data_IF_388926686560
#
_entry.id   IF_388926686560
#
_cell.length_a   1.000
_cell.length_b   1.000
_cell.length_c   1.000
_cell.angle_alpha   90.00
_cell.angle_beta   90.00
_cell.angle_gamma   90.00
#
_symmetry.space_group_name_H-M   'P 1'
#
loop_
_entity.id
_entity.type
_entity.pdbx_description
1 polymer ?
#
# COMPACT_ATOMS: atom_id res chain seq x y z
N UNK A 1 63.42 -4.32 11.40
CA UNK A 1 63.50 -2.74 10.58
C UNK A 1 63.36 -3.41 9.36
N UNK A 2 62.78 -4.37 8.59
CA UNK A 2 63.35 -4.65 7.45
C UNK A 2 62.17 -3.94 6.52
N UNK A 3 61.42 -2.87 6.96
CA UNK A 3 59.84 -2.32 6.34
C UNK A 3 60.87 -1.20 5.85
N UNK A 4 61.60 -0.54 7.07
CA UNK A 4 62.20 0.85 6.25
C UNK A 4 63.72 0.40 5.52
N UNK A 5 64.08 -0.36 5.56
CA UNK A 5 65.32 -1.33 4.72
C UNK A 5 64.60 -0.79 3.67
N UNK A 6 63.32 -1.85 3.29
CA UNK A 6 62.77 -2.14 2.04
C UNK A 6 61.92 -0.50 1.36
N UNK A 7 61.84 0.45 2.09
CA UNK A 7 61.32 1.63 1.65
C UNK A 7 62.82 2.15 1.19
N UNK A 8 63.81 2.05 1.92
CA UNK A 8 65.12 2.53 1.46
C UNK A 8 65.80 2.21 0.80
N UNK A 9 65.90 1.04 0.36
CA UNK A 9 66.25 -0.05 -0.79
C UNK A 9 65.64 0.41 -2.36
N UNK A 10 64.39 0.74 -2.23
CA UNK A 10 63.55 1.29 -3.50
C UNK A 10 62.57 2.70 -3.11
N UNK A 11 63.04 3.98 -3.20
CA UNK A 11 62.81 5.34 -2.37
C UNK A 11 61.61 5.43 -4.28
N UNK A 12 62.33 4.95 -5.47
CA UNK A 12 61.21 5.52 -6.80
C UNK A 12 60.02 5.03 -6.77
N UNK A 13 60.03 3.75 -5.90
CA UNK A 13 58.68 2.97 -6.13
C UNK A 13 57.79 3.91 -5.11
N UNK A 14 57.92 4.14 -3.74
CA UNK A 14 57.79 4.94 -3.07
C UNK A 14 56.81 5.98 -3.68
N UNK A 15 57.58 6.91 -4.20
CA UNK A 15 57.53 7.92 -4.84
C UNK A 15 56.44 8.04 -6.07
N UNK A 16 56.14 6.88 -6.71
CA UNK A 16 55.16 6.68 -8.06
C UNK A 16 54.14 6.08 -7.23
N UNK A 17 54.04 5.69 -5.95
CA UNK A 17 53.56 4.96 -5.28
C UNK A 17 52.38 6.65 -5.07
N UNK A 18 53.14 7.21 -3.72
CA UNK A 18 52.36 8.81 -3.67
C UNK A 18 52.36 9.47 -4.63
N UNK A 19 52.50 9.25 -5.66
CA UNK A 19 51.98 10.09 -6.73
C UNK A 19 50.71 9.39 -7.55
N UNK A 20 50.84 8.37 -7.11
CA UNK A 20 49.36 7.28 -7.51
C UNK A 20 48.32 7.46 -6.91
N UNK A 21 48.70 7.77 -5.50
CA UNK A 21 47.15 7.74 -4.29
C UNK A 21 46.91 9.45 -4.61
N UNK A 22 47.94 10.24 -4.54
CA UNK A 22 47.34 11.95 -5.23
C UNK A 22 46.89 12.10 -6.18
N UNK A 23 46.59 11.26 -7.51
CA UNK A 23 46.50 11.50 -8.58
C UNK A 23 44.98 10.56 -8.66
N UNK A 24 44.93 9.86 -7.83
CA UNK A 24 43.70 8.71 -7.26
C UNK A 24 42.83 9.51 -6.75
N UNK A 25 43.36 9.89 -5.62
CA UNK A 25 42.10 10.63 -4.27
C UNK A 25 41.13 11.77 -4.53
N UNK A 26 41.69 12.50 -5.40
CA UNK A 26 40.59 13.48 -5.94
C UNK A 26 39.32 12.69 -6.49
N UNK A 27 39.81 11.36 -7.93
CA UNK A 27 38.65 10.99 -8.31
C UNK A 27 38.10 10.31 -7.11
N UNK A 28 38.46 9.27 -5.85
CA UNK A 28 38.06 8.54 -5.32
C UNK A 28 36.78 9.32 -4.54
N UNK A 29 37.08 10.98 -4.02
CA UNK A 29 36.98 11.75 -3.20
C UNK A 29 35.18 12.39 -4.09
N UNK A 30 35.32 12.53 -5.18
CA UNK A 30 34.27 12.69 -5.95
C UNK A 30 33.39 11.77 -6.29
N UNK A 31 33.75 10.79 -6.92
CA UNK A 31 32.73 9.50 -6.62
C UNK A 31 31.95 8.93 -5.37
N UNK A 32 32.71 8.59 -3.99
CA UNK A 32 32.50 8.49 -3.20
C UNK A 32 30.87 9.17 -2.54
N UNK A 33 29.91 8.13 -2.78
CA UNK A 33 28.74 8.98 -2.32
C UNK A 33 28.37 9.34 -1.19
N UNK A 34 27.82 10.15 -1.06
CA UNK A 34 27.52 10.72 0.33
C UNK A 34 26.06 10.58 0.66
N UNK A 35 26.03 10.47 1.82
CA UNK A 35 24.49 10.43 2.46
C UNK A 35 24.60 11.61 3.42
N UNK A 36 23.34 11.62 4.38
CA UNK A 36 22.91 12.68 5.15
C UNK A 36 23.17 12.15 6.82
N UNK A 37 22.62 10.92 6.99
CA UNK A 37 23.03 10.10 7.30
C UNK A 37 23.70 8.72 7.86
N UNK A 38 24.07 7.76 8.63
CA UNK A 38 24.52 6.99 8.64
C UNK A 38 23.80 5.85 8.39
N UNK A 39 24.41 4.40 8.10
CA UNK A 39 23.52 3.64 7.77
C UNK A 39 23.13 2.85 8.89
N UNK A 40 21.92 3.02 9.27
CA UNK A 40 21.38 2.71 10.45
C UNK A 40 20.56 1.06 10.34
N UNK A 41 21.41 0.10 9.84
CA UNK A 41 21.05 -0.93 9.46
C UNK A 41 20.34 -1.70 10.94
N UNK A 42 18.91 -1.48 11.28
CA UNK A 42 18.05 -2.01 12.51
C UNK A 42 17.45 -3.24 11.66
N UNK A 43 17.37 -4.27 11.79
CA UNK A 43 16.83 -4.94 10.83
C UNK A 43 15.18 -5.16 11.18
N UNK A 44 14.44 -4.14 10.63
CA UNK A 44 13.06 -4.56 11.50
C UNK A 44 11.71 -4.33 10.24
N UNK A 45 11.24 -5.90 9.99
CA UNK A 45 10.28 -5.77 9.31
C UNK A 45 8.19 -5.40 9.87
N UNK A 46 7.97 -4.30 9.51
CA UNK A 46 6.61 -4.31 9.68
C UNK A 46 5.72 -4.67 8.70
N UNK A 47 5.23 -4.87 9.72
CA UNK A 47 3.31 -6.02 8.58
C UNK A 47 2.21 -5.40 9.39
N UNK A 48 1.32 -4.61 8.14
CA UNK A 48 0.30 -4.00 8.73
C UNK A 48 -1.25 -4.94 8.47
N UNK A 49 -1.71 -5.08 9.39
CA UNK A 49 -2.73 -5.86 8.97
C UNK A 49 -4.27 -5.22 9.72
N UNK A 50 -4.85 -5.08 7.97
CA UNK A 50 -6.39 -4.25 8.13
C UNK A 50 -7.72 -5.24 8.54
N UNK A 51 -8.42 -5.13 8.98
CA UNK A 51 -9.73 -5.90 9.18
C UNK A 51 -10.85 -4.69 9.24
N UNK A 52 -11.65 -3.70 8.69
CA UNK A 52 -12.64 -2.85 8.80
C UNK A 52 -13.97 -3.15 9.43
N UNK A 53 -14.25 -2.33 10.62
CA UNK A 53 -15.58 -2.85 11.52
C UNK A 53 -14.84 -3.51 13.14
N UNK A 54 -13.56 -4.10 13.33
CA UNK A 54 -13.63 -4.63 14.45
C UNK A 54 -12.75 -3.77 15.80
N UNK A 55 -13.16 -3.70 16.38
CA UNK A 55 -12.63 -2.37 17.83
C UNK A 55 -11.18 -3.20 18.10
N UNK A 56 -10.58 -1.99 18.63
CA UNK A 56 -9.06 -2.94 18.98
C UNK A 56 -8.86 -3.63 20.13
N UNK A 57 -10.14 -4.08 21.12
CA UNK A 57 -10.11 -5.32 21.79
C UNK A 57 -10.04 -6.90 20.65
N UNK A 58 -11.15 -6.73 19.84
CA UNK A 58 -11.53 -7.54 18.64
C UNK A 58 -10.27 -7.99 17.81
N UNK A 59 -9.69 -6.90 17.35
CA UNK A 59 -8.84 -7.10 16.25
C UNK A 59 -7.55 -7.19 17.11
N UNK A 60 -6.75 -7.32 17.90
CA UNK A 60 -5.93 -8.10 18.99
C UNK A 60 -6.46 -9.10 19.20
N UNK A 61 -7.40 -9.61 19.72
CA UNK A 61 -7.55 -11.16 19.97
C UNK A 61 -7.68 -12.22 18.75
N UNK A 62 -8.34 -11.52 17.94
CA UNK A 62 -8.89 -12.35 16.65
C UNK A 62 -7.60 -12.18 15.72
N UNK A 63 -6.61 -11.03 15.45
CA UNK A 63 -5.51 -10.95 14.45
C UNK A 63 -4.60 -10.71 15.10
N UNK A 64 -4.16 -9.56 15.90
CA UNK A 64 -2.52 -9.28 16.33
C UNK A 64 -1.80 -10.57 17.18
N UNK A 65 -2.54 -11.02 18.33
CA UNK A 65 -2.32 -12.16 18.85
C UNK A 65 -2.15 -13.40 18.41
N UNK A 66 -3.56 -13.55 17.27
CA UNK A 66 -3.06 -14.97 16.40
C UNK A 66 -1.74 -15.29 15.33
N UNK A 67 -1.51 -13.75 14.85
CA UNK A 67 -0.41 -13.64 13.99
C UNK A 67 0.62 -13.66 14.74
N UNK A 68 1.11 -12.94 16.12
CA UNK A 68 2.04 -12.87 16.80
C UNK A 68 3.08 -14.41 17.24
N UNK A 69 1.29 -15.25 17.67
CA UNK A 69 1.82 -16.62 17.79
C UNK A 69 2.32 -17.25 17.07
N UNK A 70 2.26 -17.51 15.94
CA UNK A 70 2.36 -17.76 14.38
C UNK A 70 3.92 -17.77 14.44
N UNK A 71 4.15 -16.58 14.15
CA UNK A 71 5.22 -15.61 14.40
C UNK A 71 6.44 -16.72 14.62
N UNK A 72 6.22 -16.73 15.82
CA UNK A 72 7.47 -17.61 16.89
C UNK A 72 7.81 -18.82 16.71
N UNK A 73 7.19 -19.29 15.32
CA UNK A 73 6.97 -20.82 15.18
C UNK A 73 7.71 -20.69 13.56
N UNK A 74 7.20 -19.91 12.63
CA UNK A 74 7.21 -19.65 11.39
C UNK A 74 8.56 -18.94 10.76
N UNK A 75 8.99 -18.12 11.90
CA UNK A 75 10.17 -17.35 11.69
C UNK A 75 11.58 -17.58 12.59
N UNK A 76 12.40 -17.54 12.27
CA UNK A 76 13.63 -17.42 12.78
C UNK A 76 14.29 -16.37 13.27
N UNK A 77 15.61 -16.36 14.19
CA UNK A 77 15.92 -14.90 14.44
C UNK A 77 15.40 -13.83 15.13
N UNK A 78 14.29 -14.18 15.40
CA UNK A 78 13.32 -12.60 16.26
C UNK A 78 13.85 -12.34 17.69
N UNK A 79 14.74 -11.03 17.68
CA UNK A 79 14.90 -10.40 18.79
C UNK A 79 13.38 -10.31 20.11
N UNK A 80 12.46 -9.39 19.51
CA UNK A 80 11.17 -8.64 19.83
C UNK A 80 10.27 -9.12 19.11
N UNK A 81 9.23 -8.41 19.15
CA UNK A 81 7.94 -8.45 18.35
C UNK A 81 7.28 -7.07 19.78
N UNK A 82 7.18 -6.08 18.58
CA UNK A 82 6.22 -4.77 19.44
C UNK A 82 5.13 -4.64 18.18
N UNK A 83 3.58 -5.22 19.19
CA UNK A 83 2.44 -4.52 18.11
C UNK A 83 1.69 -3.34 18.42
N UNK A 84 0.94 -2.89 17.75
CA UNK A 84 0.31 -1.81 18.10
C UNK A 84 -1.38 -1.82 17.37
N UNK A 85 -2.41 -1.68 18.03
CA UNK A 85 -3.23 -1.95 17.65
C UNK A 85 -4.51 -1.10 17.44
N UNK A 86 -5.57 -0.52 16.20
CA UNK A 86 -6.08 0.74 16.64
C UNK A 86 -7.32 -0.16 15.61
N UNK A 87 -8.54 0.51 15.69
CA UNK A 87 -9.67 0.30 15.00
C UNK A 87 -10.06 -0.25 14.07
N UNK A 88 -9.99 -1.49 13.78
CA UNK A 88 -9.80 -2.20 11.96
C UNK A 88 -8.27 -2.18 11.18
N UNK A 89 -7.32 -1.69 12.42
CA UNK A 89 -5.58 -1.84 12.11
C UNK A 89 -4.96 -2.17 12.85
N UNK A 90 -4.04 -2.99 12.56
CA UNK A 90 -2.82 -3.66 13.19
C UNK A 90 -2.07 -3.77 13.11
N UNK A 91 -0.88 -2.87 13.72
CA UNK A 91 0.62 -2.80 13.13
C UNK A 91 1.79 -3.22 13.83
N UNK A 92 2.63 -4.76 13.56
CA UNK A 92 3.13 -5.40 14.11
C UNK A 92 4.76 -5.15 13.82
N UNK A 93 5.54 -4.81 14.68
CA UNK A 93 7.00 -4.91 14.11
C UNK A 93 7.46 -5.95 14.80
N UNK A 94 8.62 -5.90 13.98
CA UNK A 94 9.24 -7.72 14.13
C UNK A 94 10.96 -7.17 14.61
N UNK A 95 11.27 -7.48 15.08
CA UNK A 95 12.58 -7.02 15.13
C UNK A 95 13.85 -8.12 15.17
N UNK A 96 14.42 -7.97 14.65
CA UNK A 96 15.55 -9.49 13.96
C UNK A 96 17.06 -8.94 15.08
N UNK A 97 17.38 -10.16 14.90
CA UNK A 97 18.69 -10.17 15.60
C UNK A 97 19.89 -9.92 14.74
N UNK A 98 20.79 -9.13 15.69
CA UNK A 98 21.77 -8.47 14.90
C UNK A 98 22.65 -9.40 14.29
N UNK A 99 22.84 -9.47 12.58
CA UNK A 99 23.26 -10.13 11.56
C UNK A 99 22.14 -11.16 10.86
N UNK A 100 21.01 -10.84 11.35
CA UNK A 100 19.98 -11.87 10.83
C UNK A 100 19.50 -11.14 9.25
N UNK A 101 19.49 -12.37 8.62
CA UNK A 101 19.00 -11.96 7.14
C UNK A 101 18.18 -11.30 6.93
N UNK A 102 17.82 -10.14 6.27
CA UNK A 102 16.51 -9.29 6.18
C UNK A 102 15.81 -9.96 4.82
N UNK A 103 16.33 -10.56 4.10
CA UNK A 103 15.47 -10.96 3.18
C UNK A 103 14.63 -12.30 3.59
N UNK A 104 15.86 -13.29 4.40
CA UNK A 104 15.00 -14.06 4.73
C UNK A 104 14.26 -14.31 5.40
N UNK A 105 13.75 -13.43 6.47
CA UNK A 105 12.58 -12.98 7.38
C UNK A 105 12.05 -12.49 6.95
N UNK A 106 12.15 -11.74 5.50
CA UNK A 106 10.98 -11.06 4.77
C UNK A 106 10.22 -12.08 3.72
N UNK A 107 10.36 -13.40 3.21
CA UNK A 107 10.26 -14.65 2.79
C UNK A 107 9.43 -15.45 4.11
N UNK A 108 9.59 -15.39 4.76
CA UNK A 108 9.72 -16.32 6.33
C UNK A 108 8.10 -15.34 6.49
N UNK A 109 8.18 -13.97 7.12
CA UNK A 109 7.26 -13.37 7.38
C UNK A 109 6.42 -13.01 6.50
N UNK A 110 6.39 -13.33 4.97
CA UNK A 110 5.57 -13.10 3.93
C UNK A 110 4.43 -14.56 3.66
N UNK A 111 5.47 -16.14 3.75
CA UNK A 111 4.89 -16.90 3.98
C UNK A 111 4.16 -17.07 5.23
N UNK A 112 4.36 -17.04 6.32
CA UNK A 112 3.51 -16.97 7.84
C UNK A 112 2.27 -16.18 7.57
N UNK A 113 2.40 -14.62 7.09
CA UNK A 113 1.43 -14.56 6.88
C UNK A 113 0.50 -14.91 5.85
N UNK A 114 0.51 -15.38 4.69
CA UNK A 114 0.14 -16.23 3.45
C UNK A 114 -0.77 -17.52 4.62
N UNK A 115 -0.10 -18.13 5.32
CA UNK A 115 -0.30 -19.54 5.60
C UNK A 115 -1.42 -19.52 6.77
N UNK A 116 -1.63 -18.17 7.64
CA UNK A 116 -2.36 -17.84 8.68
C UNK A 116 -3.78 -17.08 7.90
N UNK A 117 -3.71 -16.99 7.18
CA UNK A 117 -4.87 -15.97 6.38
C UNK A 117 -6.45 -17.06 6.41
N UNK A 118 -6.03 -18.28 6.52
CA UNK A 118 -7.39 -18.96 6.54
C UNK A 118 -8.30 -19.20 8.31
N UNK A 119 -7.26 -18.88 8.82
CA UNK A 119 -7.34 -19.30 10.38
C UNK A 119 -7.86 -17.91 11.06
N UNK A 120 -7.97 -16.72 10.38
CA UNK A 120 -8.27 -15.24 10.48
C UNK A 120 -9.46 -15.33 10.07
N UNK A 121 -10.68 -14.05 10.31
CA UNK A 121 -11.35 -13.70 10.12
C UNK A 121 -11.76 -13.78 8.73
N UNK A 122 -13.27 -13.97 7.83
CA UNK A 122 -13.75 -14.39 6.95
C UNK A 122 -13.90 -12.95 6.48
N UNK A 123 -12.65 -12.57 4.99
CA UNK A 123 -12.74 -11.12 4.43
C UNK A 123 -11.29 -10.56 4.68
N UNK A 124 -10.60 -10.98 5.19
CA UNK A 124 -9.19 -10.81 5.74
C UNK A 124 -8.11 -10.96 4.45
N UNK A 125 -7.68 -9.62 3.84
CA UNK A 125 -6.83 -9.59 3.19
C UNK A 125 -5.32 -10.07 3.72
N UNK A 126 -4.19 -10.25 2.97
CA UNK A 126 -2.69 -10.21 2.91
C UNK A 126 -2.46 -8.62 3.29
N UNK A 127 -1.86 -9.07 4.28
CA UNK A 127 -1.16 -7.51 5.17
C UNK A 127 0.10 -7.41 3.66
N UNK A 128 -0.01 -5.83 4.61
CA UNK A 128 1.18 -5.16 3.88
C UNK A 128 2.80 -5.30 4.47
N UNK A 129 3.58 -6.05 4.08
CA UNK A 129 4.79 -6.42 4.67
C UNK A 129 5.41 -5.45 4.23
N UNK A 130 6.42 -3.99 5.24
CA UNK A 130 7.26 -3.48 4.69
C UNK A 130 8.40 -3.61 5.88
N UNK A 131 9.84 -2.97 4.78
CA UNK A 131 11.25 -3.00 5.66
C UNK A 131 11.00 -1.90 6.44
N UNK A 132 11.61 -1.33 7.54
CA UNK A 132 11.76 -0.29 8.60
C UNK A 132 12.64 -0.45 8.34
N UNK A 133 13.37 0.61 7.75
CA UNK A 133 14.75 1.09 8.58
C UNK A 133 14.42 2.51 9.31
N UNK A 134 15.41 2.73 10.24
CA UNK A 134 15.33 4.01 11.03
C UNK A 134 15.67 5.31 10.42
N UNK A 135 16.57 4.80 8.96
CA UNK A 135 17.10 6.27 8.34
C UNK A 135 16.46 6.01 6.70
N UNK A 136 14.81 5.51 7.37
CA UNK A 136 13.92 5.74 6.26
C UNK A 136 13.20 7.22 5.94
N UNK A 137 14.30 8.06 6.23
CA UNK A 137 13.52 9.85 6.63
C UNK A 137 13.33 10.06 4.94
N UNK A 138 11.61 10.70 4.72
CA UNK A 138 11.58 11.32 3.84
C UNK A 138 12.32 12.13 3.22
N UNK A 139 13.10 12.23 1.92
CA UNK A 139 14.33 12.95 1.12
C UNK A 139 13.31 14.08 0.41
N UNK A 140 12.09 13.88 -0.13
CA UNK A 140 11.22 14.89 -0.45
C UNK A 140 10.09 14.73 0.09
N UNK A 141 9.30 15.58 0.23
CA UNK A 141 7.82 15.55 0.56
C UNK A 141 7.11 16.80 -0.65
N UNK A 142 6.29 16.23 -1.54
CA UNK A 142 5.51 16.88 -2.29
C UNK A 142 4.22 17.49 -2.30
N UNK A 143 4.10 18.69 -1.82
CA UNK A 143 2.70 19.33 -1.45
C UNK A 143 2.18 19.29 -2.49
N UNK A 144 0.64 18.56 -2.84
CA UNK A 144 -0.25 19.23 -4.22
C UNK A 144 -0.98 19.79 -3.56
N UNK A 145 -0.99 21.38 -3.98
CA UNK A 145 -2.45 22.10 -3.58
C UNK A 145 -2.98 22.72 -4.87
N UNK A 146 -4.80 22.86 -5.08
CA UNK A 146 -5.10 24.07 -6.20
C UNK A 146 -6.21 24.46 -5.78
N UNK A 147 -6.38 25.45 -6.19
CA UNK A 147 -7.94 26.75 -6.37
C UNK A 147 -8.98 26.22 -7.09
N UNK A 148 -8.87 25.63 -7.92
CA UNK A 148 -9.66 25.05 -9.23
C UNK A 148 -9.94 23.70 -9.22
N UNK A 149 -9.16 22.60 -8.58
CA UNK A 149 -9.68 21.13 -8.55
C UNK A 149 -9.63 21.06 -6.83
N UNK A 150 -10.60 19.72 -6.83
CA UNK A 150 -11.27 19.33 -4.97
C UNK A 150 -9.82 18.78 -4.97
N UNK A 151 -10.65 18.49 -3.62
CA UNK A 151 -9.41 17.50 -2.67
C UNK A 151 -9.76 16.13 -3.17
N UNK A 152 -10.74 15.78 -3.73
CA UNK A 152 -10.75 14.35 -4.96
C UNK A 152 -9.74 13.92 -6.14
N UNK A 153 -10.21 14.99 -6.69
CA UNK A 153 -9.68 15.52 -8.13
C UNK A 153 -7.80 15.51 -7.76
N UNK A 154 -7.58 16.49 -7.11
CA UNK A 154 -6.12 16.32 -6.36
C UNK A 154 -6.10 15.00 -6.32
N UNK A 155 -6.12 14.88 -5.05
CA UNK A 155 -6.02 12.79 -5.31
C UNK A 155 -5.77 11.83 -6.03
N UNK A 156 -6.74 12.05 -7.06
CA UNK A 156 -6.79 11.01 -7.72
C UNK A 156 -5.87 11.29 -9.12
N UNK A 157 -5.28 12.50 -9.35
CA UNK A 157 -3.64 13.33 -9.84
C UNK A 157 -2.79 12.63 -9.28
N UNK A 158 -2.73 13.03 -8.12
CA UNK A 158 -1.53 12.54 -7.22
C UNK A 158 -1.22 10.23 -7.36
N UNK A 159 -2.40 10.62 -7.27
CA UNK A 159 -2.15 8.56 -7.43
C UNK A 159 -1.61 7.79 -8.53
N UNK A 160 -2.97 8.44 -9.60
CA UNK A 160 -2.67 7.92 -10.96
C UNK A 160 -1.64 8.32 -12.20
N UNK A 161 -1.35 9.84 -11.59
CA UNK A 161 -0.42 10.26 -12.68
C UNK A 161 0.35 10.70 -12.35
N UNK A 162 1.29 11.44 -11.00
CA UNK A 162 2.09 11.50 -10.30
C UNK A 162 3.23 10.82 -9.56
N UNK A 163 2.43 10.23 -9.01
CA UNK A 163 2.98 8.58 -8.28
C UNK A 163 3.67 7.50 -9.06
N UNK A 164 2.90 7.25 -10.29
CA UNK A 164 3.75 6.19 -11.25
C UNK A 164 4.95 6.83 -11.91
N UNK A 165 4.89 7.87 -12.14
CA UNK A 165 6.28 9.06 -13.43
C UNK A 165 7.32 9.07 -11.99
N UNK A 166 7.07 9.07 -11.01
CA UNK A 166 7.94 9.28 -9.61
C UNK A 166 8.68 7.66 -9.44
N UNK A 167 8.24 7.07 -9.13
CA UNK A 167 8.28 5.59 -8.94
C UNK A 167 9.54 4.49 -9.96
N UNK A 168 9.48 5.41 -11.49
CA UNK A 168 10.42 4.68 -12.14
C UNK A 168 11.91 5.80 -11.73
N UNK A 169 12.18 6.85 -10.79
CA UNK A 169 13.40 7.16 -10.69
C UNK A 169 13.75 5.64 -9.81
N UNK A 170 15.01 5.70 -10.24
CA UNK A 170 16.13 4.68 -9.41
C UNK A 170 16.29 4.98 -7.95
N UNK A 171 15.95 3.82 -7.10
CA UNK A 171 16.04 4.49 -5.50
C UNK A 171 15.24 5.31 -4.75
N UNK A 172 13.78 5.43 -5.54
CA UNK A 172 12.82 6.39 -4.80
C UNK A 172 11.39 5.30 -4.42
N UNK A 173 11.31 5.10 -3.29
CA UNK A 173 10.12 4.81 -2.94
C UNK A 173 8.76 5.61 -2.37
N UNK A 174 7.66 5.46 -3.60
CA UNK A 174 6.61 6.51 -3.19
C UNK A 174 5.48 6.12 -2.12
N UNK A 175 5.23 5.67 -1.64
CA UNK A 175 3.96 5.60 -0.61
C UNK A 175 3.01 6.17 -1.22
N UNK A 176 1.80 5.88 -0.57
CA UNK A 176 0.63 6.58 -0.68
C UNK A 176 0.37 7.90 0.15
N UNK A 177 -0.16 8.92 -0.80
CA UNK A 177 -0.16 10.01 -0.15
C UNK A 177 -0.99 10.10 1.25
N UNK A 178 -0.82 11.69 1.84
CA UNK A 178 -1.27 11.69 3.27
C UNK A 178 -2.46 12.76 2.53
N UNK A 179 -3.61 13.06 3.36
CA UNK A 179 -4.93 13.67 2.84
C UNK A 179 -5.06 13.70 1.79
N UNK A 180 -6.01 14.51 1.22
CA UNK A 180 -6.88 14.40 -0.59
C UNK A 180 -8.12 13.50 0.13
N UNK A 181 -8.88 13.79 -0.86
CA UNK A 181 -10.00 13.17 -0.28
C UNK A 181 -10.20 11.48 -1.26
N UNK A 182 -9.68 10.25 -0.76
CA UNK A 182 -10.10 9.31 -1.36
C UNK A 182 -11.43 9.39 -2.01
N UNK A 183 -11.65 9.25 -3.46
CA UNK A 183 -13.00 8.90 -3.97
C UNK A 183 -13.79 7.75 -4.09
N UNK A 184 -14.85 7.39 -3.64
CA UNK A 184 -15.43 6.46 -3.76
C UNK A 184 -16.83 6.71 -4.03
N UNK A 185 -17.64 5.43 -4.66
CA UNK A 185 -18.77 5.79 -4.73
C UNK A 185 -19.67 5.56 -3.72
N UNK A 186 -20.59 6.43 -2.97
CA UNK A 186 -21.23 5.85 -1.81
C UNK A 186 -22.73 5.71 -2.40
N UNK A 187 -22.92 4.19 -2.00
CA UNK A 187 -24.54 3.96 -1.70
C UNK A 187 -25.05 3.79 -0.36
N UNK A 188 -25.98 5.14 -0.50
CA UNK A 188 -26.68 5.19 0.79
C UNK A 188 -28.21 4.96 0.36
N UNK A 189 -28.68 3.92 1.30
CA UNK A 189 -29.64 3.11 1.51
C UNK A 189 -30.71 3.91 2.27
N UNK A 190 -31.93 4.21 2.17
CA UNK A 190 -33.13 4.99 2.58
C UNK A 190 -33.43 3.40 3.25
N UNK A 191 -33.75 3.40 4.69
CA UNK A 191 -34.32 2.59 5.44
C UNK A 191 -35.65 2.82 5.35
N UNK A 192 -37.16 3.63 5.33
CA UNK A 192 -37.81 4.14 5.20
C UNK A 192 -38.54 3.76 3.11
N UNK A 193 -37.38 3.47 2.43
CA UNK A 193 -37.65 2.92 1.53
C UNK A 193 -37.60 1.39 1.30
N UNK A 194 -36.45 1.12 1.85
CA UNK A 194 -36.45 -0.50 2.02
C UNK A 194 -37.57 -0.97 2.67
N UNK A 195 -38.12 -0.62 3.94
CA UNK A 195 -39.23 -0.90 4.38
C UNK A 195 -40.55 -1.05 3.98
N UNK A 196 -40.93 0.11 2.95
CA UNK A 196 -41.53 0.09 1.69
C UNK A 196 -42.21 -0.82 0.80
N UNK A 197 -40.69 -1.42 -0.16
CA UNK A 197 -40.16 -2.17 -0.95
C UNK A 197 -39.84 -3.30 -0.30
N UNK A 198 -40.24 -3.78 1.27
CA UNK A 198 -40.09 -5.12 1.75
C UNK A 198 -38.97 -6.06 1.38
N UNK A 199 -37.57 -5.11 1.09
CA UNK A 199 -36.19 -4.67 1.31
C UNK A 199 -35.28 -5.11 2.54
N UNK A 200 -34.33 -5.77 2.47
CA UNK A 200 -33.50 -5.92 3.29
C UNK A 200 -31.96 -5.20 3.01
N UNK A 201 -31.23 -4.68 3.57
CA UNK A 201 -30.24 -3.99 3.32
C UNK A 201 -29.14 -4.88 2.81
N UNK A 202 -29.02 -6.36 3.24
CA UNK A 202 -28.60 -7.43 2.80
C UNK A 202 -29.03 -7.90 1.50
N UNK A 203 -30.02 -7.69 1.20
CA UNK A 203 -30.79 -8.39 -0.60
C UNK A 203 -30.11 -7.04 -1.33
N UNK A 204 -30.00 -6.09 -1.46
CA UNK A 204 -29.23 -4.87 -1.85
C UNK A 204 -28.10 -5.28 -1.99
N UNK A 205 -26.47 -5.79 -0.98
CA UNK A 205 -25.51 -5.95 -0.80
C UNK A 205 -25.60 -7.31 -2.05
N UNK A 206 -26.38 -8.24 -1.55
CA UNK A 206 -26.19 -9.39 -2.62
C UNK A 206 -26.63 -9.25 -3.97
N UNK A 207 -27.79 -8.03 -4.52
CA UNK A 207 -27.70 -8.00 -5.51
C UNK A 207 -26.84 -6.97 -6.54
N UNK A 208 -25.96 -6.20 -5.31
CA UNK A 208 -24.88 -5.36 -6.10
C UNK A 208 -23.44 -7.05 -6.28
N UNK A 209 -23.62 -7.49 -5.40
CA UNK A 209 -22.31 -8.78 -5.44
C UNK A 209 -22.40 -9.34 -6.62
N UNK A 210 -23.85 -9.72 -7.26
CA UNK A 210 -23.97 -10.51 -8.34
C UNK A 210 -23.67 -9.54 -9.43
N UNK A 211 -24.31 -8.01 -9.90
CA UNK A 211 -24.11 -7.70 -10.85
C UNK A 211 -23.10 -6.32 -10.79
N UNK A 212 -22.07 -6.77 -10.09
CA UNK A 212 -20.51 -5.79 -10.39
C UNK A 212 -19.60 -6.93 -10.77
N UNK A 213 -19.89 -7.86 -11.58
CA UNK A 213 -18.79 -9.38 -11.98
C UNK A 213 -18.32 -8.58 -13.34
N UNK A 214 -17.00 -8.69 -13.17
CA UNK A 214 -16.25 -8.61 -14.57
C UNK A 214 -15.62 -10.00 -14.94
N UNK A 215 -17.02 -10.83 -15.49
CA UNK A 215 -16.88 -12.26 -16.01
C UNK A 215 -15.86 -12.08 -17.06
N UNK A 216 -14.93 -13.33 -17.10
CA UNK A 216 -14.28 -13.54 -18.53
C UNK A 216 -14.93 -14.02 -19.92
N UNK A 217 -15.68 -13.57 -20.69
CA UNK A 217 -15.93 -13.91 -21.83
C UNK A 217 -15.66 -14.62 -22.77
N UNK A 218 -14.07 -15.26 -23.10
CA UNK A 218 -13.42 -15.73 -23.86
C UNK A 218 -13.70 -15.02 -25.27
N UNK A 219 -13.58 -15.67 -26.55
CA UNK A 219 -13.41 -15.45 -27.54
C UNK A 219 -14.84 -16.44 -28.33
N UNK A 220 -15.11 -16.07 -29.62
CA UNK A 220 -15.96 -16.71 -30.53
C UNK A 220 -15.76 -16.62 -31.86
N UNK A 221 -15.13 -17.66 -32.01
CA UNK A 221 -14.62 -17.94 -33.84
C UNK A 221 -15.76 -18.33 -34.64
N UNK A 222 -16.05 -17.28 -35.50
CA UNK A 222 -16.72 -17.39 -36.67
C UNK A 222 -16.17 -17.21 -37.42
N UNK A 223 -16.29 -18.14 -38.83
CA UNK A 223 -15.56 -18.54 -39.93
C UNK A 223 -13.98 -18.46 -39.50
N UNK A 224 -13.48 -17.51 -40.45
CA UNK A 224 -12.13 -16.87 -40.21
C UNK A 224 -11.38 -15.90 -39.19
N UNK A 225 -12.82 -15.35 -38.81
CA UNK A 225 -12.62 -14.15 -37.61
C UNK A 225 -12.86 -15.05 -35.94
N UNK A 226 -11.64 -14.16 -35.29
CA UNK A 226 -12.00 -14.77 -33.45
C UNK A 226 -12.31 -13.56 -32.92
N UNK A 227 -13.61 -13.09 -32.40
CA UNK A 227 -14.40 -11.86 -31.79
C UNK A 227 -14.15 -12.54 -30.23
N UNK A 228 -13.75 -11.44 -29.69
CA UNK A 228 -13.75 -11.13 -27.80
C UNK A 228 -15.21 -10.72 -27.80
N UNK A 229 -15.79 -11.99 -26.92
CA UNK A 229 -17.19 -11.65 -26.77
C UNK A 229 -16.78 -10.59 -25.45
N UNK A 230 -17.55 -9.67 -25.18
CA UNK A 230 -17.65 -8.79 -24.19
C UNK A 230 -18.76 -8.57 -23.44
N UNK A 231 -19.20 -9.46 -21.98
CA UNK A 231 -20.09 -8.94 -20.94
C UNK A 231 -19.88 -7.76 -20.64
N UNK A 232 -20.75 -6.49 -20.15
CA UNK A 232 -20.96 -5.31 -20.18
C UNK A 232 -21.78 -5.72 -18.56
N UNK A 233 -21.02 -6.31 -17.48
CA UNK A 233 -21.30 -7.18 -16.36
C UNK A 233 -21.32 -5.85 -15.32
N UNK A 234 -20.97 -4.69 -15.72
CA UNK A 234 -20.31 -3.63 -14.12
C UNK A 234 -20.92 -2.26 -14.88
N UNK A 235 -21.58 -1.58 -14.08
CA UNK A 235 -21.86 -0.01 -14.09
C UNK A 235 -20.49 0.22 -14.46
N UNK A 236 -20.58 1.41 -15.73
CA UNK A 236 -19.57 2.10 -16.05
C UNK A 236 -19.81 3.61 -15.67
N UNK A 237 -21.31 4.45 -15.04
CA UNK A 237 -21.84 5.34 -14.97
C UNK A 237 -22.52 5.24 -13.59
N UNK A 238 -22.69 6.41 -12.80
CA UNK A 238 -23.54 6.45 -11.61
C UNK A 238 -24.96 6.71 -11.69
N UNK A 239 -25.30 6.74 -12.27
CA UNK A 239 -26.55 6.34 -13.40
C UNK A 239 -27.14 4.98 -13.91
N UNK A 240 -25.95 4.30 -14.16
CA UNK A 240 -26.45 2.81 -14.48
C UNK A 240 -26.00 1.85 -13.13
N UNK A 241 -25.36 2.44 -12.05
CA UNK A 241 -25.24 1.97 -11.18
C UNK A 241 -26.82 2.21 -10.39
N UNK A 242 -27.66 3.03 -10.35
CA UNK A 242 -28.79 3.44 -9.85
C UNK A 242 -29.83 2.71 -10.47
N UNK A 243 -29.80 2.35 -11.68
CA UNK A 243 -30.21 1.44 -12.63
C UNK A 243 -29.94 0.35 -12.86
N UNK A 244 -29.48 -0.59 -11.57
CA UNK A 244 -29.53 -2.02 -11.49
C UNK A 244 -30.53 -2.09 -10.79
N UNK A 245 -31.14 -3.30 -11.09
CA UNK A 245 -32.11 -4.39 -10.69
C UNK A 245 -32.07 -4.68 -9.53
N UNK A 246 -32.65 -5.19 -8.67
CA UNK A 246 -32.63 -5.56 -7.19
C UNK A 246 -33.19 -6.10 -6.73
N UNK A 247 -34.47 -6.87 -6.54
CA UNK A 247 -35.58 -7.33 -6.82
C UNK A 247 -36.77 -7.47 -8.21
N UNK A 248 -37.27 -8.12 -7.98
CA UNK A 248 -38.66 -8.41 -9.22
C UNK A 248 -40.36 -8.90 -8.41
N UNK A 249 -41.01 -7.91 -8.04
CA UNK A 249 -42.30 -7.81 -7.46
C UNK A 249 -43.04 -7.78 -8.37
N UNK A 250 -43.89 -9.23 -8.26
CA UNK A 250 -44.71 -9.42 -9.55
C UNK A 250 -44.26 -9.26 -10.91
N UNK A 251 -44.69 -7.90 -11.64
CA UNK A 251 -44.45 -7.43 -12.93
C UNK A 251 -43.37 -6.49 -12.80
N UNK A 252 -43.10 -6.03 -11.62
CA UNK A 252 -42.27 -4.58 -11.47
C UNK A 252 -41.18 -4.78 -10.95
N UNK A 253 -40.35 -4.18 -11.46
CA UNK A 253 -38.73 -4.64 -11.57
C UNK A 253 -38.59 -3.18 -10.16
N UNK A 254 -37.74 -3.14 -8.61
CA UNK A 254 -37.21 -2.19 -7.90
C UNK A 254 -35.82 -2.37 -8.00
N UNK A 255 -35.62 -0.86 -8.64
CA UNK A 255 -34.16 -0.73 -8.65
C UNK A 255 -33.42 -0.18 -8.15
N UNK A 256 -32.11 0.11 -8.00
CA UNK A 256 -31.25 0.86 -6.82
C UNK A 256 -31.75 2.25 -6.08
N UNK A 257 -31.94 2.91 -7.53
CA UNK A 257 -32.78 4.61 -7.23
C UNK A 257 -33.70 4.65 -6.43
N UNK A 258 -34.54 3.23 -6.34
CA UNK A 258 -36.07 3.16 -5.43
C UNK A 258 -35.61 2.89 -4.28
N UNK A 259 -34.54 3.06 -3.96
CA UNK A 259 -34.32 2.34 -2.84
C UNK A 259 -33.08 2.57 -1.81
N UNK A 260 -31.78 3.53 -2.39
CA UNK A 260 -30.80 4.11 -2.38
C UNK A 260 -30.80 5.44 -3.18
N UNK A 261 -29.61 6.25 -2.43
CA UNK A 261 -29.34 7.44 -3.16
C UNK A 261 -27.53 7.01 -3.76
N UNK A 262 -27.64 7.01 -5.14
CA UNK A 262 -25.98 6.86 -5.80
C UNK A 262 -25.08 8.30 -6.15
N UNK A 263 -24.41 8.59 -4.96
CA UNK A 263 -23.67 9.63 -4.98
C UNK A 263 -21.78 9.58 -5.36
N UNK A 264 -21.35 10.06 -6.09
CA UNK A 264 -20.00 10.55 -5.88
C UNK A 264 -19.15 11.07 -4.60
N UNK A 265 -18.78 10.16 -3.86
CA UNK A 265 -18.00 10.81 -3.11
C UNK A 265 -16.43 10.68 -2.24
N UNK A 266 -16.23 10.05 -0.93
CA UNK A 266 -15.24 10.00 -0.64
C UNK A 266 -15.36 9.10 1.07
N UNK A 267 -13.92 8.67 0.90
CA UNK A 267 -14.31 7.76 2.26
C UNK A 267 -13.71 8.76 3.48
N UNK A 268 -14.51 8.49 4.81
CA UNK A 268 -14.35 9.34 5.86
C UNK A 268 -12.53 9.47 5.60
N UNK A 269 -12.71 10.87 5.94
CA UNK A 269 -10.96 11.10 6.21
C UNK A 269 -10.40 10.82 7.40
N UNK A 270 -9.50 9.77 7.74
CA UNK A 270 -8.37 9.98 9.15
C UNK A 270 -7.63 10.83 9.23
N UNK A 271 -6.70 11.37 7.65
CA UNK A 271 -5.60 12.47 7.96
C UNK A 271 -5.92 13.63 6.92
N UNK A 272 -5.60 14.77 7.55
CA UNK A 272 -5.45 15.74 6.86
C UNK A 272 -4.12 16.31 6.73
N UNK A 273 -3.89 16.83 5.04
CA UNK A 273 -2.73 17.34 4.86
C UNK A 273 -2.99 18.88 4.45
N UNK A 274 -2.26 19.64 4.67
CA UNK A 274 -2.35 20.73 4.35
C UNK A 274 -0.76 21.63 3.43
N UNK A 275 -1.14 22.68 3.00
CA UNK A 275 0.43 23.09 2.30
C UNK A 275 -0.13 24.71 2.37
N UNK A 276 0.41 25.45 2.91
CA UNK A 276 0.25 27.09 2.78
C UNK A 276 -1.06 27.19 3.53
N UNK A 277 -1.29 26.60 4.33
CA UNK A 277 -2.60 26.43 5.31
C UNK A 277 -4.12 25.62 4.23
N UNK A 278 -3.74 25.56 3.19
CA UNK A 278 -5.04 25.02 2.20
C UNK A 278 -4.92 23.00 2.38
N UNK A 279 -6.37 22.69 2.47
CA UNK A 279 -6.02 21.64 2.01
C UNK A 279 -5.52 21.15 1.10
N UNK A 280 -4.53 20.30 0.94
CA UNK A 280 -3.73 19.46 0.09
C UNK A 280 -3.49 17.83 -0.05
N UNK A 281 -2.73 17.54 -0.80
CA UNK A 281 -2.35 16.13 -0.78
C UNK A 281 -0.63 16.30 -0.30
N UNK A 282 -0.54 15.46 0.55
CA UNK A 282 1.15 15.34 0.34
C UNK A 282 1.80 14.07 0.28
N UNK A 283 2.53 14.19 -0.67
CA UNK A 283 3.46 12.68 -1.05
C UNK A 283 4.74 12.81 -0.77
N UNK A 284 5.06 12.07 0.21
CA UNK A 284 6.50 11.27 0.70
C UNK A 284 7.21 10.76 -0.45
N UNK A 285 8.71 11.24 -0.83
CA UNK A 285 9.76 10.36 -1.82
C UNK A 285 10.48 9.78 -0.66
N UNK A 286 10.93 8.84 -0.42
CA UNK A 286 11.51 7.88 0.54
C UNK A 286 12.96 7.82 -0.48
N UNK A 287 14.17 7.32 0.60
CA UNK A 287 15.50 6.55 -0.49
C UNK A 287 14.42 4.65 0.02
N UNK A 288 15.20 4.02 -1.21
CA UNK A 288 15.25 3.08 -1.39
C UNK A 288 16.72 2.76 -0.89
#
# INVERSE_FOLDING_TARGET
MWIVRLALDRPYTFVVLALLILIATPLAVLRTPTDIFPNIDIPVIAVGWSYNGLNPEEMEGRITSVYERVLTTLVDNIEHIESTTYPGISIVRIFLQPGASLDTANAQVTAASQTILRGLPPGTQPPLVMNYSASSVPILQLGLSSESLSESKLNDLAINFVRPQLVTVPGAVVPYPYGGKMREVLVSLDPALLQEKRLSPGDVLAALSRQSLVLPTGTAKISEFEYDIRVNGSPDTLEQLADMPIKLVGNTTIYLRDVASVADGFAPQTNVARADGRRGVLMNILKA
#
